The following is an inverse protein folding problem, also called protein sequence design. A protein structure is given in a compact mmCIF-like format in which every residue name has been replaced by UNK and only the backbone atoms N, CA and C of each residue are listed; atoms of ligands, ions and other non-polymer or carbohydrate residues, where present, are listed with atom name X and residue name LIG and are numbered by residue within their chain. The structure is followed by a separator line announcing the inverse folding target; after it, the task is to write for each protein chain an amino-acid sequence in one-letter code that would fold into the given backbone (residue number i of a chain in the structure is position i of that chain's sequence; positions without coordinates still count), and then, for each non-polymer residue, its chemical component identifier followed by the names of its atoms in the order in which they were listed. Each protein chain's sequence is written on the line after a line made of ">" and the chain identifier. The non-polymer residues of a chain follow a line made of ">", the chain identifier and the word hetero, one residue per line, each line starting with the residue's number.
data_IF_371474065121
#
_entry.id   IF_371474065121
#
_cell.length_a   1.000
_cell.length_b   1.000
_cell.length_c   1.000
_cell.angle_alpha   90.00
_cell.angle_beta   90.00
_cell.angle_gamma   90.00
#
_symmetry.space_group_name_H-M   'P 1'
#
loop_
_entity.id
_entity.type
_entity.pdbx_description
1 polymer ?
#
# COMPACT_ATOMS: atom_id res chain seq x y z
N UNK A 1 18.51 -20.12 55.59
CA UNK A 1 17.09 -20.99 55.24
C UNK A 1 16.20 -21.08 53.70
N UNK A 2 16.61 -21.93 52.78
CA UNK A 2 16.33 -21.70 51.45
C UNK A 2 14.69 -21.73 50.94
N UNK A 3 14.60 -20.60 50.27
CA UNK A 3 13.05 -20.86 49.57
C UNK A 3 13.10 -21.27 48.37
N UNK A 4 12.31 -22.50 48.84
CA UNK A 4 12.23 -23.80 47.52
C UNK A 4 10.49 -23.26 47.34
N UNK A 5 10.50 -22.96 45.84
CA UNK A 5 9.06 -22.42 45.44
C UNK A 5 7.97 -23.68 46.22
N UNK A 6 6.90 -23.53 46.14
CA UNK A 6 6.19 -24.42 46.29
C UNK A 6 5.76 -25.28 45.27
N UNK A 7 5.78 -26.64 45.41
CA UNK A 7 6.16 -28.01 44.39
C UNK A 7 4.50 -27.94 43.77
N UNK A 8 4.70 -28.22 42.77
CA UNK A 8 3.58 -28.28 41.85
C UNK A 8 2.73 -29.73 42.01
N UNK A 9 2.18 -29.69 43.14
CA UNK A 9 1.67 -31.25 43.67
C UNK A 9 0.00 -30.95 42.04
N UNK A 10 0.28 -31.96 41.06
CA UNK A 10 -0.94 -32.08 40.44
C UNK A 10 -1.93 -32.31 41.01
N UNK A 11 -2.60 -30.96 40.64
CA UNK A 11 -4.39 -31.19 41.17
C UNK A 11 -5.18 -32.62 40.48
N UNK A 12 -4.66 -33.54 40.49
CA UNK A 12 -5.34 -34.87 40.26
C UNK A 12 -6.51 -35.14 41.21
N UNK A 13 -7.60 -35.09 40.90
CA UNK A 13 -8.69 -35.47 41.63
C UNK A 13 -9.67 -36.77 41.74
N UNK A 14 -9.59 -37.57 42.64
CA UNK A 14 -10.39 -39.19 41.72
C UNK A 14 -11.68 -38.95 42.26
N UNK A 15 -12.19 -39.17 41.04
CA UNK A 15 -13.85 -39.39 40.93
C UNK A 15 -13.93 -40.51 40.57
N UNK A 16 -14.93 -41.73 41.47
CA UNK A 16 -15.44 -42.42 41.61
C UNK A 16 -16.75 -42.64 41.01
N UNK A 17 -17.31 -43.67 40.07
CA UNK A 17 -18.62 -44.00 40.02
C UNK A 17 -19.34 -44.91 41.01
N UNK A 18 -20.35 -44.58 41.93
CA UNK A 18 -21.00 -45.06 42.79
C UNK A 18 -22.13 -45.25 42.43
N UNK A 19 -22.95 -46.59 41.68
CA UNK A 19 -24.04 -47.07 41.42
C UNK A 19 -25.16 -45.39 41.56
N UNK A 20 -24.22 -44.99 39.72
CA UNK A 20 -24.94 -44.13 38.85
C UNK A 20 -25.12 -42.91 39.71
N UNK A 21 -24.21 -42.42 40.69
CA UNK A 21 -23.09 -41.66 41.49
C UNK A 21 -22.31 -40.86 41.07
N UNK A 22 -21.55 -39.65 40.98
CA UNK A 22 -20.15 -39.44 41.20
C UNK A 22 -19.79 -39.28 42.53
N UNK A 23 -18.94 -39.69 43.28
CA UNK A 23 -18.05 -39.50 45.03
C UNK A 23 -16.81 -39.29 44.51
N UNK A 24 -16.93 -38.08 45.33
CA UNK A 24 -15.56 -36.95 45.57
C UNK A 24 -14.61 -37.70 47.16
N UNK A 25 -14.15 -38.57 47.49
CA UNK A 25 -13.34 -39.08 48.31
C UNK A 25 -12.85 -37.81 49.01
N UNK A 26 -11.90 -37.10 49.04
CA UNK A 26 -11.71 -35.90 49.35
C UNK A 26 -12.03 -34.93 50.21
N UNK A 27 -13.64 -34.88 49.31
CA UNK A 27 -14.39 -34.28 50.43
C UNK A 27 -15.60 -35.18 50.84
N UNK A 28 -15.57 -36.64 50.55
CA UNK A 28 -16.42 -37.10 51.72
C UNK A 28 -18.20 -37.41 51.35
N UNK A 29 -18.22 -36.71 50.16
CA UNK A 29 -19.27 -36.62 49.61
C UNK A 29 -20.10 -36.59 48.06
N UNK A 30 -21.08 -37.57 47.93
CA UNK A 30 -21.23 -37.53 46.44
C UNK A 30 -21.65 -36.52 45.52
N UNK A 31 -20.96 -36.20 44.53
CA UNK A 31 -21.55 -34.65 43.79
C UNK A 31 -23.15 -35.09 43.17
N UNK A 32 -23.81 -33.88 43.45
CA UNK A 32 -24.75 -34.24 42.82
C UNK A 32 -25.10 -33.16 41.59
N UNK A 33 -25.78 -34.41 40.28
CA UNK A 33 -25.68 -33.95 39.03
C UNK A 33 -26.24 -32.25 38.87
N UNK A 34 -26.01 -31.65 38.02
CA UNK A 34 -26.58 -30.61 37.70
C UNK A 34 -27.88 -30.96 37.28
N UNK A 35 -29.07 -30.22 37.61
CA UNK A 35 -30.36 -30.89 38.37
C UNK A 35 -30.88 -30.51 37.07
N UNK A 36 -30.63 -29.50 36.25
CA UNK A 36 -30.98 -29.11 34.92
C UNK A 36 -30.29 -30.22 33.63
N UNK A 37 -29.18 -30.36 33.60
CA UNK A 37 -28.08 -31.15 32.58
C UNK A 37 -27.86 -30.37 31.82
N UNK A 38 -28.06 -28.25 31.74
CA UNK A 38 -28.56 -27.49 31.00
C UNK A 38 -27.07 -27.26 30.16
N UNK A 39 -25.81 -27.88 30.87
CA UNK A 39 -24.47 -27.39 30.87
C UNK A 39 -24.45 -25.85 30.39
N UNK A 40 -25.27 -25.44 31.75
CA UNK A 40 -25.01 -23.44 31.92
C UNK A 40 -23.83 -23.31 32.18
N UNK A 41 -22.69 -22.77 31.48
CA UNK A 41 -21.99 -22.18 32.07
C UNK A 41 -22.05 -21.06 32.83
N UNK A 42 -21.85 -21.40 33.58
CA UNK A 42 -21.58 -19.90 34.38
C UNK A 42 -20.46 -18.91 33.88
N UNK A 43 -21.34 -17.95 33.47
CA UNK A 43 -21.18 -16.69 33.20
C UNK A 43 -19.74 -16.15 33.96
N UNK A 44 -18.46 -16.94 33.62
CA UNK A 44 -17.82 -16.49 34.78
C UNK A 44 -16.16 -15.02 34.46
N UNK A 45 -17.06 -14.73 32.89
CA UNK A 45 -16.97 -13.37 32.24
C UNK A 45 -17.60 -12.09 32.33
N UNK A 46 -16.66 -11.56 33.08
CA UNK A 46 -17.49 -10.02 33.40
C UNK A 46 -17.14 -9.23 32.07
N UNK A 47 -17.92 -8.79 31.31
CA UNK A 47 -17.90 -7.96 30.20
C UNK A 47 -17.18 -6.65 30.48
N UNK A 48 -15.61 -6.74 29.92
CA UNK A 48 -14.69 -5.81 29.67
C UNK A 48 -14.96 -5.03 28.52
N UNK A 49 -14.63 -3.54 28.20
CA UNK A 49 -14.38 -2.82 26.34
C UNK A 49 -15.36 -2.79 26.13
N UNK A 50 -17.04 -2.88 26.51
CA UNK A 50 -17.97 -2.11 25.41
C UNK A 50 -18.57 -3.42 24.43
N UNK A 51 -18.17 -5.01 24.65
CA UNK A 51 -18.79 -5.77 24.20
C UNK A 51 -19.89 -6.22 24.80
N UNK A 52 -20.80 -6.72 23.89
CA UNK A 52 -22.10 -7.48 24.68
C UNK A 52 -21.77 -8.67 25.22
N UNK A 53 -22.03 -9.31 26.21
CA UNK A 53 -22.08 -11.17 26.65
C UNK A 53 -22.77 -11.28 25.36
N UNK A 54 -21.92 -12.41 24.81
CA UNK A 54 -22.55 -12.68 23.77
C UNK A 54 -21.92 -15.01 24.17
N UNK A 55 -23.07 -16.18 24.14
CA UNK A 55 -22.54 -16.99 24.03
C UNK A 55 -22.31 -17.07 23.97
N UNK A 56 -20.55 -17.51 24.36
CA UNK A 56 -19.78 -17.73 23.11
C UNK A 56 -19.36 -19.27 23.47
N UNK A 57 -19.00 -20.26 22.31
CA UNK A 57 -18.73 -21.74 22.82
C UNK A 57 -17.30 -21.59 22.08
N UNK A 58 -16.26 -21.71 23.56
CA UNK A 58 -14.83 -21.35 23.34
C UNK A 58 -13.85 -22.24 22.21
N UNK A 59 -14.18 -22.00 21.11
CA UNK A 59 -13.89 -22.10 19.48
C UNK A 59 -12.63 -20.75 19.97
N UNK A 60 -11.30 -21.11 19.68
CA UNK A 60 -10.20 -20.24 19.01
C UNK A 60 -10.79 -19.55 17.97
N UNK A 61 -11.14 -18.11 17.96
CA UNK A 61 -12.00 -17.05 16.67
C UNK A 61 -10.76 -16.50 16.24
N UNK A 62 -9.69 -17.23 15.55
CA UNK A 62 -8.94 -16.21 15.15
C UNK A 62 -9.23 -14.82 14.60
N UNK A 63 -10.48 -15.00 13.18
CA UNK A 63 -11.08 -14.37 12.80
C UNK A 63 -11.52 -12.89 14.00
N UNK A 64 -11.87 -13.42 15.11
CA UNK A 64 -12.19 -12.05 15.92
C UNK A 64 -10.87 -12.20 16.38
N UNK A 65 -9.96 -12.42 16.73
CA UNK A 65 -8.38 -12.00 17.21
C UNK A 65 -8.15 -11.04 16.23
N UNK A 66 -7.84 -11.09 14.99
CA UNK A 66 -7.17 -10.53 13.70
C UNK A 66 -7.90 -9.58 13.17
N UNK A 67 -9.19 -9.78 13.09
CA UNK A 67 -10.19 -9.10 12.63
C UNK A 67 -10.20 -7.44 12.79
N UNK A 68 -10.07 -6.88 13.77
CA UNK A 68 -9.84 -5.70 14.33
C UNK A 68 -8.46 -5.36 14.97
N UNK A 69 -7.58 -6.24 13.86
CA UNK A 69 -5.91 -5.38 14.56
C UNK A 69 -5.61 -5.70 15.72
N UNK A 70 -3.97 -6.42 15.60
CA UNK A 70 -3.34 -6.86 16.99
C UNK A 70 -2.91 -5.91 17.86
N UNK A 71 -3.88 -5.11 18.27
CA UNK A 71 -3.69 -4.29 19.24
C UNK A 71 -4.03 -4.40 20.13
N UNK A 72 -3.61 -5.11 21.59
CA UNK A 72 -3.51 -5.21 22.67
C UNK A 72 -4.06 -3.82 23.70
N UNK A 73 -3.09 -3.28 23.50
CA UNK A 73 -2.83 -1.51 23.99
C UNK A 73 -4.56 -0.70 23.41
N UNK A 74 -5.02 -0.78 22.26
CA UNK A 74 -6.19 -0.16 21.88
C UNK A 74 -7.60 0.19 22.34
N UNK A 75 -8.15 0.61 22.81
CA UNK A 75 -9.64 0.82 23.50
C UNK A 75 -10.87 0.68 22.45
N UNK A 76 -11.61 -0.63 22.76
CA UNK A 76 -12.82 -0.79 21.86
C UNK A 76 -12.86 -1.35 20.17
N UNK A 77 -11.73 -2.26 20.03
CA UNK A 77 -12.27 -2.48 18.54
C UNK A 77 -11.39 -1.71 17.81
N UNK A 78 -10.59 -0.68 17.89
CA UNK A 78 -9.89 -0.01 17.03
C UNK A 78 -8.80 -0.56 16.47
N UNK A 79 -8.59 -0.25 15.53
CA UNK A 79 -7.49 -1.11 14.45
C UNK A 79 -6.52 0.07 13.51
N UNK A 80 -5.53 -0.18 14.59
CA UNK A 80 -4.56 0.72 14.17
C UNK A 80 -4.04 0.92 12.09
N UNK A 81 -4.22 -0.19 11.87
CA UNK A 81 -4.10 -0.64 10.78
C UNK A 81 -4.84 0.07 9.47
N UNK A 82 -6.32 -0.11 9.77
CA UNK A 82 -7.13 0.61 9.23
C UNK A 82 -7.31 1.98 9.34
N UNK A 83 -6.83 2.67 10.57
CA UNK A 83 -6.98 3.70 11.11
C UNK A 83 -8.43 4.56 11.93
N UNK A 84 -9.12 2.46 12.11
CA UNK A 84 -11.01 2.97 12.43
C UNK A 84 -10.75 2.98 13.71
N UNK A 85 -11.36 3.77 14.65
CA UNK A 85 -11.70 4.21 15.94
C UNK A 85 -13.03 4.32 15.87
N UNK A 86 -13.61 3.51 16.89
CA UNK A 86 -15.20 3.55 16.58
C UNK A 86 -15.85 4.56 17.55
N UNK A 87 -14.93 5.54 17.72
CA UNK A 87 -15.00 6.34 18.81
C UNK A 87 -14.86 7.74 17.77
N UNK A 88 -15.16 7.67 16.63
CA UNK A 88 -14.77 8.66 15.26
C UNK A 88 -13.67 9.82 15.80
N UNK A 89 -12.47 9.27 16.42
CA UNK A 89 -11.35 10.41 16.57
C UNK A 89 -10.37 9.26 15.56
N UNK A 90 -10.92 9.44 14.48
CA UNK A 90 -9.88 9.39 13.15
C UNK A 90 -8.94 10.99 13.39
N UNK A 91 -7.93 10.56 13.19
CA UNK A 91 -7.12 11.24 13.49
C UNK A 91 -7.42 11.70 11.90
N UNK A 92 -8.01 13.21 12.24
CA UNK A 92 -8.48 14.49 11.42
C UNK A 92 -6.61 14.24 10.74
N UNK A 93 -7.30 14.16 9.40
CA UNK A 93 -5.94 14.45 8.33
C UNK A 93 -5.14 16.26 8.54
N UNK A 94 -4.16 16.38 8.31
CA UNK A 94 -3.38 17.57 8.76
C UNK A 94 -4.62 19.08 8.13
N UNK A 95 -4.55 19.86 8.68
CA UNK A 95 -5.30 20.92 8.39
C UNK A 95 -5.66 21.18 6.96
N UNK A 96 -7.21 21.02 6.45
CA UNK A 96 -7.76 21.04 5.16
C UNK A 96 -7.27 22.68 4.62
N UNK A 97 -6.63 23.46 5.63
CA UNK A 97 -6.21 24.84 5.30
C UNK A 97 -5.02 24.62 4.78
N UNK A 98 -4.21 23.69 4.33
CA UNK A 98 -2.37 24.66 4.33
C UNK A 98 -2.66 24.99 3.24
N UNK A 99 -2.70 24.50 1.84
CA UNK A 99 -2.87 25.40 0.60
C UNK A 99 -3.49 26.62 0.64
N UNK A 100 -4.98 26.59 1.44
CA UNK A 100 -5.09 28.02 2.04
C UNK A 100 -4.26 29.20 2.92
N UNK A 101 -3.37 28.64 3.47
CA UNK A 101 -2.52 29.30 4.73
C UNK A 101 -1.26 29.64 3.76
N UNK A 102 -0.66 29.10 2.81
CA UNK A 102 0.51 29.22 2.46
C UNK A 102 -0.03 29.67 1.01
N UNK A 103 -0.52 28.86 0.54
CA UNK A 103 -0.99 29.24 -1.41
C UNK A 103 -0.02 28.04 -1.80
N UNK A 104 0.99 27.41 -1.20
CA UNK A 104 1.60 25.98 -1.89
C UNK A 104 0.87 24.84 -1.90
N UNK A 105 1.03 24.04 -2.97
CA UNK A 105 0.56 22.53 -2.70
C UNK A 105 1.41 22.19 -1.86
N UNK A 106 0.94 21.19 -0.92
CA UNK A 106 1.66 20.25 0.04
C UNK A 106 2.52 19.27 0.23
N UNK A 107 2.89 18.97 -1.79
CA UNK A 107 3.98 19.01 -2.34
C UNK A 107 5.66 19.43 -2.40
N UNK A 108 5.65 20.57 -1.76
CA UNK A 108 6.90 21.26 -1.24
C UNK A 108 7.09 21.10 0.43
N UNK A 109 5.98 20.41 1.04
CA UNK A 109 6.67 20.45 2.61
C UNK A 109 7.66 19.33 2.48
N UNK A 110 9.12 19.45 2.48
CA UNK A 110 10.07 18.13 2.95
C UNK A 110 9.71 17.27 3.99
N UNK A 111 9.02 17.05 4.70
CA UNK A 111 8.70 16.53 5.54
C UNK A 111 7.11 16.58 6.27
N UNK A 112 6.35 15.26 5.89
CA UNK A 112 5.51 15.25 6.88
C UNK A 112 5.46 15.19 7.72
N UNK A 113 5.18 16.02 9.27
CA UNK A 113 5.15 15.76 10.69
C UNK A 113 3.98 14.86 11.06
N UNK A 114 3.02 14.90 10.29
CA UNK A 114 1.85 13.54 10.88
C UNK A 114 2.54 11.96 10.51
N UNK A 115 3.61 11.99 9.62
CA UNK A 115 4.26 11.32 9.52
C UNK A 115 5.09 10.49 11.08
N UNK A 116 5.88 11.02 11.51
CA UNK A 116 6.32 11.47 12.46
C UNK A 116 6.02 11.18 13.57
N UNK A 117 4.86 11.19 14.16
CA UNK A 117 3.58 10.69 14.99
C UNK A 117 2.45 9.61 14.88
N UNK A 118 2.59 9.32 13.74
CA UNK A 118 2.02 8.15 13.53
C UNK A 118 2.67 7.06 13.23
N UNK A 119 3.27 6.17 14.73
CA UNK A 119 3.81 4.71 15.18
C UNK A 119 3.25 3.66 14.41
N UNK A 120 1.90 3.57 14.08
CA UNK A 120 1.59 2.41 13.30
C UNK A 120 1.72 2.49 11.69
N UNK A 121 1.22 3.49 11.42
CA UNK A 121 1.89 4.10 9.97
C UNK A 121 3.16 3.54 9.71
N UNK A 122 4.43 4.01 10.70
CA UNK A 122 5.39 3.80 10.76
C UNK A 122 5.82 2.39 10.78
N UNK A 123 5.02 1.47 11.44
CA UNK A 123 5.41 0.02 11.35
C UNK A 123 4.46 -0.69 10.59
N UNK A 124 3.22 -0.07 9.96
CA UNK A 124 2.35 -0.79 8.66
C UNK A 124 3.10 -0.42 7.36
N UNK A 125 3.95 0.40 7.17
CA UNK A 125 4.69 0.82 6.34
C UNK A 125 5.89 -0.04 6.24
N UNK A 126 6.85 -0.36 7.34
CA UNK A 126 8.11 -1.40 7.04
C UNK A 126 7.23 -2.45 6.75
N UNK A 127 6.45 -2.69 7.41
CA UNK A 127 6.04 -4.56 7.48
C UNK A 127 5.49 -4.13 5.57
N UNK A 128 4.81 -3.35 5.45
CA UNK A 128 4.28 -3.65 3.89
C UNK A 128 5.71 -3.70 3.00
N UNK A 129 6.53 -2.51 3.41
CA UNK A 129 8.05 -2.91 2.58
C UNK A 129 9.04 -4.10 2.76
N UNK A 130 8.47 -5.02 3.55
CA UNK A 130 9.05 -5.67 3.77
C UNK A 130 8.50 -7.54 3.08
N UNK A 131 6.83 -7.22 2.86
CA UNK A 131 5.93 -7.98 2.30
C UNK A 131 6.25 -7.63 1.11
N UNK A 132 6.75 -6.67 0.24
CA UNK A 132 6.76 -6.40 -1.19
C UNK A 132 7.98 -6.60 -1.73
N UNK A 133 8.82 -6.56 -0.89
CA UNK A 133 10.58 -7.25 -0.88
C UNK A 133 10.43 -9.05 -1.28
N UNK A 134 9.47 -9.11 -0.19
CA UNK A 134 9.63 -10.98 -0.07
C UNK A 134 8.95 -11.29 -1.20
N UNK A 135 7.85 -10.56 -1.89
CA UNK A 135 7.39 -10.71 -2.85
C UNK A 135 8.00 -11.02 -4.25
N UNK A 136 8.79 -9.78 -3.89
CA UNK A 136 9.55 -9.77 -5.35
C UNK A 136 10.90 -10.56 -5.17
N UNK A 137 10.79 -11.34 -4.06
CA UNK A 137 12.37 -12.41 -3.71
C UNK A 137 11.97 -13.54 -4.64
N UNK A 138 10.30 -13.75 -3.86
CA UNK A 138 9.66 -15.03 -4.22
C UNK A 138 9.38 -15.03 -6.01
N UNK A 139 9.63 -13.82 -6.69
CA UNK A 139 9.23 -13.75 -7.90
C UNK A 139 10.80 -14.30 -8.57
N UNK A 140 11.86 -13.64 -7.96
CA UNK A 140 13.16 -14.37 -8.66
C UNK A 140 13.60 -15.49 -8.27
N UNK A 141 13.45 -16.06 -7.31
CA UNK A 141 12.78 -17.52 -6.48
C UNK A 141 12.17 -18.44 -7.64
N UNK A 142 11.42 -17.90 -8.12
CA UNK A 142 10.27 -18.56 -9.37
C UNK A 142 11.56 -18.52 -10.72
N UNK A 143 11.70 -17.48 -10.99
CA UNK A 143 12.88 -17.22 -12.15
C UNK A 143 13.69 -18.49 -12.03
N UNK A 144 14.60 -18.16 -11.12
CA UNK A 144 16.15 -19.08 -10.78
C UNK A 144 15.24 -20.47 -10.80
N UNK A 145 14.40 -21.18 -10.34
CA UNK A 145 13.58 -22.58 -10.24
C UNK A 145 13.33 -22.95 -11.49
N UNK A 146 12.79 -21.99 -12.14
CA UNK A 146 12.37 -22.62 -13.63
C UNK A 146 13.70 -22.56 -14.70
N UNK A 147 15.06 -21.87 -14.21
CA UNK A 147 16.12 -22.34 -15.34
C UNK A 147 17.38 -23.26 -14.43
N UNK A 148 16.51 -24.45 -15.18
CA UNK A 148 17.97 -25.61 -14.54
C UNK A 148 19.48 -25.24 -15.13
N UNK A 149 19.89 -24.09 -15.89
CA UNK A 149 20.87 -24.49 -16.13
C UNK A 149 21.64 -23.28 -15.06
N UNK A 150 20.82 -22.80 -14.27
CA UNK A 150 21.01 -21.64 -13.10
C UNK A 150 21.98 -22.29 -11.99
N UNK A 151 23.39 -21.81 -11.67
CA UNK A 151 23.69 -22.93 -10.41
C UNK A 151 22.51 -22.37 -9.01
N UNK A 152 22.75 -23.79 -8.04
CA UNK A 152 21.98 -23.97 -6.88
C UNK A 152 22.78 -22.82 -5.83
N UNK A 153 23.55 -21.90 -6.12
CA UNK A 153 23.86 -20.82 -5.01
C UNK A 153 22.95 -19.54 -5.35
N UNK A 154 22.78 -19.54 -6.46
CA UNK A 154 21.88 -18.60 -7.52
C UNK A 154 20.25 -18.17 -6.75
N UNK A 155 20.04 -18.96 -6.25
CA UNK A 155 19.09 -18.02 -5.04
C UNK A 155 19.12 -17.69 -3.62
N UNK A 156 20.32 -18.34 -3.14
CA UNK A 156 20.47 -18.16 -2.08
C UNK A 156 21.06 -16.28 -1.54
N UNK A 157 20.39 -16.08 -0.88
CA UNK A 157 20.27 -14.95 -0.54
C UNK A 157 21.50 -14.57 0.82
N UNK A 158 22.32 -14.91 1.02
CA UNK A 158 23.64 -15.01 2.10
C UNK A 158 23.75 -14.36 2.85
N UNK A 159 22.81 -12.89 2.45
CA UNK A 159 22.95 -11.60 3.69
C UNK A 159 21.46 -11.45 3.77
N UNK A 160 21.36 -10.84 5.08
CA UNK A 160 20.40 -10.21 5.99
C UNK A 160 19.77 -8.66 5.53
N UNK A 161 20.50 -8.20 4.56
CA UNK A 161 20.72 -6.77 4.38
C UNK A 161 19.72 -6.25 3.49
N UNK A 162 19.00 -7.72 2.25
CA UNK A 162 17.97 -6.75 1.82
C UNK A 162 16.50 -6.92 3.02
N UNK A 163 16.58 -7.41 3.94
CA UNK A 163 15.49 -7.30 5.11
C UNK A 163 15.62 -5.70 5.58
N UNK A 164 16.66 -5.62 5.79
CA UNK A 164 17.08 -4.09 6.37
C UNK A 164 16.62 -2.82 5.66
N UNK A 165 17.10 -3.16 4.20
CA UNK A 165 16.69 -2.35 3.62
C UNK A 165 15.29 -1.89 2.47
N UNK A 166 15.07 -3.73 2.65
CA UNK A 166 13.21 -3.41 2.98
C UNK A 166 12.49 -2.33 3.84
N UNK A 167 12.88 -2.50 5.13
CA UNK A 167 12.10 -1.87 6.50
C UNK A 167 12.67 -0.67 5.96
N UNK A 168 13.94 0.00 5.69
CA UNK A 168 14.48 1.63 5.60
C UNK A 168 13.33 2.07 4.46
N UNK A 169 13.24 1.49 3.68
CA UNK A 169 12.55 1.63 2.06
C UNK A 169 11.03 2.00 2.73
N UNK A 170 10.56 0.81 3.05
CA UNK A 170 8.88 1.58 3.99
C UNK A 170 9.06 1.78 4.74
N UNK A 171 9.71 2.88 5.86
CA UNK A 171 10.04 3.58 6.77
C UNK A 171 10.16 4.85 5.68
N UNK A 172 10.77 4.62 4.54
CA UNK A 172 11.18 6.15 3.85
C UNK A 172 9.90 6.45 3.33
N UNK A 173 8.78 5.63 2.77
CA UNK A 173 7.87 5.85 2.08
C UNK A 173 6.81 6.19 3.11
N UNK A 174 6.40 6.07 4.20
CA UNK A 174 5.32 6.44 5.13
C UNK A 174 5.94 8.24 5.66
N UNK A 175 6.91 8.66 5.32
CA UNK A 175 7.37 10.00 5.76
C UNK A 175 7.34 10.86 3.99
N UNK A 176 6.98 10.39 3.04
CA UNK A 176 6.79 10.99 1.58
C UNK A 176 8.29 11.12 1.78
N UNK A 177 9.31 10.56 1.37
CA UNK A 177 11.03 10.59 1.13
C UNK A 177 10.76 9.61 0.52
N UNK A 178 10.49 9.01 -0.70
CA UNK A 178 10.65 8.02 -1.82
C UNK A 178 11.72 8.08 -2.91
N UNK A 179 11.50 9.65 -2.94
CA UNK A 179 12.48 10.57 -3.47
C UNK A 179 14.12 10.04 -2.58
N UNK A 180 14.09 9.82 -2.20
CA UNK A 180 15.88 9.81 -1.54
C UNK A 180 16.37 8.42 -1.90
N UNK A 181 14.91 7.25 -2.12
CA UNK A 181 15.32 6.08 -2.84
C UNK A 181 15.44 6.10 -4.36
N UNK A 182 14.57 7.12 -4.84
CA UNK A 182 14.67 7.98 -6.37
C UNK A 182 16.11 8.79 -6.39
N UNK A 183 17.22 8.40 -6.00
CA UNK A 183 18.70 8.64 -5.99
C UNK A 183 18.45 7.54 -7.15
N UNK A 184 18.87 7.82 -8.06
CA UNK A 184 19.59 7.27 -9.57
C UNK A 184 19.26 5.90 -9.65
N UNK A 185 18.69 4.75 -10.73
CA UNK A 185 19.07 3.56 -10.18
C UNK A 185 20.10 3.08 -10.52
N UNK A 186 21.06 3.91 -10.20
CA UNK A 186 22.38 3.52 -10.10
C UNK A 186 23.48 2.79 -8.58
N UNK A 187 22.33 2.66 -7.78
CA UNK A 187 22.70 1.54 -7.07
C UNK A 187 22.83 0.17 -7.68
N UNK A 188 24.71 0.46 -8.14
CA UNK A 188 25.34 -0.79 -8.41
C UNK A 188 25.01 -1.37 -7.19
N UNK A 189 24.58 -2.75 -7.09
CA UNK A 189 24.41 -4.01 -6.07
C UNK A 189 25.65 -3.66 -4.79
N UNK A 190 25.48 -3.07 -4.28
CA UNK A 190 26.61 -3.12 -2.96
C UNK A 190 26.95 -4.13 -2.67
N UNK A 191 28.48 -3.81 -3.21
CA UNK A 191 29.62 -4.99 -3.75
C UNK A 191 29.30 -6.46 -3.37
N UNK A 192 29.49 -6.87 -5.02
CA UNK A 192 29.76 -8.47 -4.89
C UNK A 192 30.48 -9.14 -3.95
N UNK A 193 30.04 -9.71 -3.04
CA UNK A 193 30.58 -10.89 -2.27
C UNK A 193 29.71 -12.29 -2.09
N UNK A 194 28.63 -12.37 -2.13
CA UNK A 194 27.76 -13.44 -1.59
C UNK A 194 25.88 -13.44 -1.37
N UNK A 195 25.31 -13.46 -2.84
CA UNK A 195 24.23 -13.89 -3.28
C UNK A 195 23.51 -12.63 -4.09
N UNK A 196 21.83 -13.29 -5.16
CA UNK A 196 21.66 -12.72 -5.95
C UNK A 196 20.92 -11.24 -5.69
N UNK A 197 21.16 -10.35 -6.62
CA UNK A 197 20.82 -9.42 -6.52
C UNK A 197 19.15 -8.99 -5.74
N UNK A 198 19.41 -7.85 -4.93
CA UNK A 198 18.57 -7.37 -4.26
C UNK A 198 17.27 -6.82 -5.41
N UNK A 199 16.12 -7.41 -5.70
CA UNK A 199 15.37 -7.19 -6.85
C UNK A 199 14.73 -5.62 -6.04
N UNK A 200 14.88 -4.22 -6.24
CA UNK A 200 14.63 -2.66 -5.70
C UNK A 200 12.61 -3.07 -6.31
N UNK A 201 11.82 -3.50 -5.37
CA UNK A 201 10.44 -3.73 -5.31
C UNK A 201 9.47 -2.46 -5.25
N UNK A 202 10.16 -1.24 -5.42
CA UNK A 202 9.50 0.10 -4.57
C UNK A 202 8.72 0.43 -5.95
N UNK A 203 8.22 0.09 -6.37
CA UNK A 203 6.97 -0.07 -7.71
C UNK A 203 5.90 -0.80 -7.97
N UNK A 204 4.46 -0.51 -6.83
CA UNK A 204 3.01 -1.06 -7.07
C UNK A 204 3.08 -2.02 -7.36
N UNK A 205 3.52 -3.31 -7.05
CA UNK A 205 3.68 -4.75 -7.22
C UNK A 205 2.03 -4.85 -8.13
N UNK A 206 1.15 -5.03 -7.97
CA UNK A 206 0.20 -5.05 -8.37
C UNK A 206 -0.82 -4.46 -9.38
N UNK A 207 -0.87 -3.55 -10.27
CA UNK A 207 -1.70 -2.73 -11.17
C UNK A 207 -0.58 -2.81 -12.46
N UNK A 208 0.72 -3.25 -12.47
CA UNK A 208 1.50 -3.25 -13.85
C UNK A 208 2.13 -4.45 -14.38
N UNK A 209 1.41 -5.74 -14.11
CA UNK A 209 2.40 -6.62 -14.92
C UNK A 209 2.54 -6.05 -16.00
N UNK A 210 3.41 -4.91 -16.26
CA UNK A 210 4.57 -4.48 -17.20
C UNK A 210 4.36 -5.48 -18.38
N UNK A 211 3.19 -5.20 -19.55
CA UNK A 211 3.29 -5.75 -20.87
C UNK A 211 5.31 -5.40 -21.57
N UNK A 212 5.66 -6.35 -21.45
CA UNK A 212 6.90 -6.53 -21.83
C UNK A 212 6.23 -6.70 -23.61
N UNK A 213 6.75 -6.52 -24.52
CA UNK A 213 6.77 -6.77 -25.68
C UNK A 213 6.96 -8.47 -26.20
N UNK A 214 6.26 -8.90 -26.87
CA UNK A 214 5.88 -10.40 -26.91
C UNK A 214 7.63 -10.68 -27.38
N UNK A 215 8.18 -12.04 -26.64
CA UNK A 215 9.35 -12.16 -26.69
C UNK A 215 10.54 -11.35 -26.39
N UNK A 216 10.22 -10.45 -24.99
CA UNK A 216 10.83 -9.82 -24.79
C UNK A 216 10.97 -9.90 -23.00
N UNK A 217 12.15 -10.68 -22.82
CA UNK A 217 11.94 -11.24 -21.32
C UNK A 217 12.41 -9.75 -20.46
N UNK A 218 12.15 -9.98 -19.01
CA UNK A 218 12.60 -9.01 -18.01
C UNK A 218 14.41 -8.50 -17.77
N UNK A 219 14.60 -10.11 -17.84
CA UNK A 219 16.04 -10.28 -17.71
C UNK A 219 16.55 -9.13 -18.82
N UNK A 220 16.28 -9.59 -20.28
CA UNK A 220 16.87 -8.74 -21.44
C UNK A 220 16.46 -7.26 -21.18
N UNK A 221 15.06 -6.68 -21.13
CA UNK A 221 14.92 -5.61 -20.76
C UNK A 221 15.61 -4.39 -19.56
N UNK A 222 15.98 -5.70 -18.24
CA UNK A 222 17.26 -5.29 -17.42
C UNK A 222 18.52 -5.02 -18.03
N UNK A 223 18.95 -5.69 -18.43
CA UNK A 223 20.09 -5.53 -19.38
C UNK A 223 20.15 -4.11 -20.19
N UNK A 224 19.23 -4.07 -21.14
CA UNK A 224 19.33 -3.24 -21.92
C UNK A 224 19.13 -1.88 -21.29
N UNK A 225 18.71 -2.02 -20.07
CA UNK A 225 18.65 -0.31 -18.87
C UNK A 225 19.78 -0.67 -18.97
N UNK A 226 20.18 -1.46 -18.45
CA UNK A 226 21.81 -1.55 -17.86
C UNK A 226 22.86 -0.80 -18.66
N UNK A 227 22.96 -1.43 -20.23
CA UNK A 227 23.85 -1.21 -21.10
C UNK A 227 23.64 0.41 -21.48
N UNK A 228 22.13 0.98 -21.77
CA UNK A 228 22.10 1.95 -22.08
C UNK A 228 22.87 3.51 -21.23
N UNK A 229 22.81 2.89 -19.66
CA UNK A 229 23.49 3.81 -18.92
C UNK A 229 24.55 3.98 -18.85
N UNK A 230 25.17 2.68 -18.85
CA UNK A 230 26.80 2.90 -19.24
C UNK A 230 27.34 3.51 -20.46
N UNK A 231 26.68 3.38 -21.50
CA UNK A 231 26.99 3.73 -22.95
C UNK A 231 26.23 5.11 -23.10
N UNK A 232 25.39 5.96 -22.44
CA UNK A 232 25.15 7.30 -22.27
C UNK A 232 25.95 7.85 -22.68
N UNK A 233 27.04 8.23 -22.32
CA UNK A 233 27.99 9.04 -22.86
C UNK A 233 28.44 8.73 -24.27
N UNK A 234 28.65 7.65 -24.30
CA UNK A 234 29.15 7.28 -25.60
C UNK A 234 28.35 7.92 -26.67
N UNK A 235 26.38 7.63 -26.81
CA UNK A 235 25.89 8.35 -27.42
C UNK A 235 25.99 9.65 -28.10
N UNK A 236 26.14 10.11 -26.66
CA UNK A 236 26.57 11.76 -26.99
C UNK A 236 27.72 12.34 -27.66
N UNK A 237 28.89 11.40 -27.17
CA UNK A 237 29.56 11.79 -28.45
C UNK A 237 29.51 11.53 -30.03
N UNK A 238 28.85 10.22 -29.81
CA UNK A 238 28.09 9.72 -31.14
C UNK A 238 27.25 11.01 -31.97
N UNK A 239 26.02 11.51 -31.39
CA UNK A 239 25.45 12.26 -31.42
C UNK A 239 26.10 13.59 -31.97
N UNK A 240 27.08 14.44 -31.14
CA UNK A 240 27.83 15.21 -31.42
C UNK A 240 28.87 14.90 -32.78
N UNK A 241 29.44 14.07 -32.63
CA UNK A 241 30.22 13.88 -34.07
C UNK A 241 29.40 13.76 -35.43
N UNK A 242 28.09 13.47 -35.15
CA UNK A 242 27.26 12.98 -36.32
C UNK A 242 26.39 14.41 -37.23
N UNK A 243 26.17 15.26 -35.57
CA UNK A 243 25.90 16.32 -36.14
C UNK A 243 26.06 17.86 -35.86
N UNK A 244 27.45 17.81 -36.05
CA UNK A 244 28.11 19.22 -34.99
C UNK A 244 27.96 20.96 -35.15
N UNK A 245 27.08 20.89 -35.67
CA UNK A 245 26.58 21.69 -36.29
C UNK A 245 25.27 22.20 -35.20
N UNK A 246 24.50 20.86 -34.72
CA UNK A 246 23.40 21.53 -33.91
C UNK A 246 24.02 21.92 -32.20
N UNK A 247 25.18 21.62 -32.20
CA UNK A 247 25.72 22.35 -30.94
C UNK A 247 26.41 22.70 -30.56
N UNK A 248 26.70 23.63 -29.76
CA UNK A 248 27.45 25.20 -29.26
C UNK A 248 28.87 24.79 -28.89
N UNK A 249 29.68 25.38 -29.04
CA UNK A 249 31.30 24.96 -28.43
C UNK A 249 31.12 24.72 -27.12
N UNK A 250 30.06 25.09 -26.16
CA UNK A 250 30.06 24.89 -24.95
C UNK A 250 29.58 23.23 -24.77
N UNK A 251 28.80 23.28 -25.11
CA UNK A 251 28.14 22.29 -25.36
C UNK A 251 29.24 20.74 -25.82
N UNK A 252 29.75 20.98 -26.94
CA UNK A 252 30.50 19.94 -26.96
C UNK A 252 31.89 19.96 -26.10
N UNK A 253 32.16 20.73 -25.14
CA UNK A 253 32.96 21.13 -23.84
C UNK A 253 32.41 19.96 -22.77
N UNK A 254 31.10 20.15 -22.89
CA UNK A 254 30.41 19.64 -21.61
C UNK A 254 30.24 17.30 -21.58
N UNK A 255 30.13 17.29 -23.00
CA UNK A 255 30.64 16.30 -23.41
C UNK A 255 32.03 15.40 -23.68
N UNK A 256 32.91 16.46 -24.09
CA UNK A 256 34.47 15.88 -23.52
C UNK A 256 34.61 15.83 -21.58
N UNK A 257 33.91 16.56 -20.93
CA UNK A 257 33.96 16.12 -18.98
C UNK A 257 32.82 15.28 -18.75
N UNK A 258 32.40 14.22 -19.58
CA UNK A 258 31.28 12.71 -18.87
C UNK A 258 29.87 13.54 -19.14
N UNK A 259 29.56 15.08 -19.27
CA UNK A 259 28.54 15.40 -19.12
C UNK A 259 27.45 15.77 -20.15
N UNK A 260 26.07 15.77 -19.78
CA UNK A 260 25.13 15.30 -20.92
C UNK A 260 25.15 16.96 -21.59
N UNK A 261 25.18 17.49 -22.86
CA UNK A 261 24.57 19.00 -22.76
C UNK A 261 24.04 19.34 -22.51
N UNK A 262 23.76 21.01 -21.91
CA UNK A 262 22.83 21.88 -21.61
C UNK A 262 22.04 21.99 -22.63
N UNK A 263 20.59 22.20 -22.26
CA UNK A 263 19.54 22.44 -23.81
C UNK A 263 19.31 24.21 -23.47
N UNK A 264 18.73 23.98 -24.64
CA UNK A 264 18.10 26.24 -24.60
C UNK A 264 17.19 26.56 -23.29
N UNK A 265 16.42 25.49 -22.66
CA UNK A 265 15.59 25.62 -21.24
C UNK A 265 16.68 25.72 -20.21
N UNK A 266 17.79 25.84 -20.42
CA UNK A 266 19.24 25.75 -19.02
C UNK A 266 19.17 24.41 -18.72
N UNK A 267 18.89 23.36 -18.91
CA UNK A 267 18.79 21.95 -18.13
C UNK A 267 19.50 21.09 -19.08
N UNK A 268 20.46 19.70 -18.51
CA UNK A 268 20.98 18.81 -19.34
C UNK A 268 19.59 18.36 -20.45
N UNK A 269 20.34 18.25 -21.16
CA UNK A 269 19.52 17.45 -22.49
C UNK A 269 19.13 15.95 -22.27
N UNK A 270 18.33 15.14 -22.53
CA UNK A 270 17.80 13.77 -22.14
C UNK A 270 17.67 13.21 -23.37
N UNK A 271 18.37 11.87 -23.35
CA UNK A 271 17.95 10.70 -24.73
C UNK A 271 16.77 10.11 -24.71
N UNK A 272 16.16 10.15 -25.75
CA UNK A 272 14.27 9.05 -25.63
C UNK A 272 14.64 8.34 -26.52
N UNK A 273 14.08 7.31 -26.32
CA UNK A 273 13.87 5.76 -27.18
C UNK A 273 12.40 6.07 -28.24
N UNK A 274 12.88 6.35 -29.13
CA UNK A 274 11.23 6.71 -29.99
C UNK A 274 10.84 5.57 -30.16
N UNK A 275 11.31 3.84 -30.15
CA UNK A 275 10.18 2.57 -29.40
C UNK A 275 10.89 2.61 -28.24
N UNK A 276 9.95 2.53 -27.29
CA UNK A 276 10.52 2.55 -25.85
C UNK A 276 11.20 0.92 -25.67
N UNK A 277 12.22 0.92 -24.86
CA UNK A 277 13.07 -0.59 -24.51
C UNK A 277 11.83 -1.58 -23.99
N UNK A 278 10.48 -1.30 -22.80
CA UNK A 278 9.62 -2.12 -22.74
C UNK A 278 8.93 -2.81 -23.76
N UNK A 279 8.92 -2.31 -24.81
CA UNK A 279 7.81 -2.16 -26.07
C UNK A 279 8.85 -2.85 -27.26
N UNK A 280 10.22 -3.50 -26.91
CA UNK A 280 10.88 -4.18 -27.73
C UNK A 280 11.94 -3.04 -29.00
N UNK A 281 11.69 -1.57 -28.05
CA UNK A 281 13.18 -1.03 -28.20
C UNK A 281 14.60 -1.57 -28.45
N UNK A 282 15.50 -0.71 -29.20
CA UNK A 282 17.22 -1.35 -28.86
C UNK A 282 17.95 0.08 -28.44
N UNK A 283 18.97 -0.11 -28.20
CA UNK A 283 20.03 1.02 -27.68
C UNK A 283 20.83 1.25 -28.82
N UNK A 284 20.24 1.19 -29.68
CA UNK A 284 20.74 1.63 -31.53
C UNK A 284 20.56 2.94 -31.54
N UNK A 285 21.50 3.75 -31.86
CA UNK A 285 21.47 5.37 -32.56
C UNK A 285 20.44 5.67 -32.54
N UNK A 286 20.15 5.16 -34.37
CA UNK A 286 18.83 5.22 -35.05
C UNK A 286 17.52 5.21 -33.98
N UNK A 287 17.38 4.78 -32.70
CA UNK A 287 16.42 4.37 -31.95
C UNK A 287 16.27 6.01 -31.03
N UNK A 288 16.83 6.71 -31.11
CA UNK A 288 17.52 7.63 -30.21
C UNK A 288 16.73 8.73 -30.72
N UNK A 289 16.41 9.80 -29.77
CA UNK A 289 15.87 11.20 -29.77
C UNK A 289 16.25 12.03 -29.07
N UNK A 290 17.31 13.10 -29.19
CA UNK A 290 17.75 13.93 -28.44
C UNK A 290 17.45 15.23 -28.09
N UNK A 291 16.56 15.34 -27.28
CA UNK A 291 15.42 16.33 -26.40
C UNK A 291 15.84 17.13 -25.29
N UNK A 292 15.63 18.70 -25.50
CA UNK A 292 15.76 19.20 -24.13
C UNK A 292 14.90 18.48 -23.26
N UNK A 293 15.37 18.84 -21.52
CA UNK A 293 14.17 18.23 -20.61
C UNK A 293 12.72 19.07 -20.65
N UNK A 294 12.81 19.70 -21.35
CA UNK A 294 11.14 20.56 -21.34
C UNK A 294 10.50 20.02 -22.87
N UNK A 295 11.28 19.75 -23.82
CA UNK A 295 10.49 18.98 -25.19
C UNK A 295 10.32 17.43 -24.63
N UNK A 296 11.08 17.02 -23.91
CA UNK A 296 11.01 15.39 -23.78
C UNK A 296 9.89 14.97 -22.18
N UNK A 297 9.50 16.45 -21.90
CA UNK A 297 8.59 16.11 -20.88
C UNK A 297 6.78 16.87 -21.25
N UNK A 298 7.05 17.42 -22.30
CA UNK A 298 5.81 18.36 -23.39
C UNK A 298 5.14 17.23 -23.31
N UNK A 299 3.42 17.63 -22.97
CA UNK A 299 2.62 17.15 -23.48
C UNK A 299 2.49 15.73 -25.05
N UNK A 300 2.98 16.72 -25.38
CA UNK A 300 2.88 15.79 -27.07
C UNK A 300 3.90 14.32 -27.15
N UNK A 301 5.25 14.32 -26.35
CA UNK A 301 6.01 13.39 -26.15
C UNK A 301 5.15 12.08 -25.23
N UNK A 302 4.52 12.70 -24.08
CA UNK A 302 3.54 12.19 -22.88
C UNK A 302 2.53 11.29 -23.69
N UNK A 303 1.66 11.87 -24.68
CA UNK A 303 0.86 11.22 -25.71
C UNK A 303 1.87 9.74 -26.53
N UNK A 304 3.04 10.03 -27.34
CA UNK A 304 3.18 8.98 -27.76
C UNK A 304 3.62 7.73 -26.87
N UNK A 305 4.23 8.69 -25.51
CA UNK A 305 4.16 7.47 -23.95
C UNK A 305 2.82 6.46 -23.96
N UNK A 306 1.98 6.89 -24.18
CA UNK A 306 0.78 6.69 -23.58
C UNK A 306 -0.32 6.54 -25.10
N UNK A 307 -0.18 6.30 -26.16
CA UNK A 307 -1.29 5.75 -26.92
C UNK A 307 -1.85 4.26 -25.89
N UNK A 308 -2.73 4.44 -24.77
CA UNK A 308 -3.59 3.84 -24.29
C UNK A 308 -4.30 3.50 -25.98
N UNK A 309 -4.93 2.39 -26.60
CA UNK A 309 -5.89 1.85 -26.96
C UNK A 309 -7.12 2.62 -26.97
N UNK A 310 -7.92 3.57 -27.76
CA UNK A 310 -9.48 4.01 -27.43
C UNK A 310 -10.08 3.05 -26.33
N UNK A 311 -9.89 3.41 -24.78
CA UNK A 311 -10.83 3.47 -23.82
C UNK A 311 -12.36 3.24 -24.78
N UNK A 312 -12.94 1.80 -24.19
CA UNK A 312 -14.18 1.57 -24.98
C UNK A 312 -15.07 2.67 -23.78
N UNK A 313 -15.10 3.50 -23.63
CA UNK A 313 -16.17 4.24 -23.11
C UNK A 313 -17.74 3.76 -23.36
N UNK A 314 -18.08 2.97 -24.05
CA UNK A 314 -19.04 2.75 -24.39
C UNK A 314 -20.33 1.93 -24.04
N UNK A 315 -19.98 1.15 -23.11
CA UNK A 315 -21.09 0.36 -22.25
C UNK A 315 -21.16 0.54 -21.28
N UNK A 316 -20.61 1.36 -20.13
CA UNK A 316 -20.75 2.05 -18.89
C UNK A 316 -21.90 2.60 -18.28
N UNK A 317 -22.59 3.40 -19.25
CA UNK A 317 -23.59 4.30 -18.91
C UNK A 317 -25.04 4.13 -19.74
N UNK A 318 -25.16 2.57 -20.63
CA UNK A 318 -26.04 2.06 -21.34
C UNK A 318 -26.74 1.34 -19.91
N UNK A 319 -26.35 0.77 -18.88
CA UNK A 319 -26.35 -0.28 -17.55
C UNK A 319 -27.25 0.52 -16.45
N UNK A 320 -27.03 2.08 -16.38
CA UNK A 320 -27.47 2.94 -15.22
C UNK A 320 -28.94 3.55 -15.13
N UNK A 321 -29.45 3.41 -16.69
CA UNK A 321 -30.69 4.05 -16.80
C UNK A 321 -31.81 2.90 -16.79
N UNK A 322 -31.91 2.10 -16.70
CA UNK A 322 -32.48 0.52 -16.63
C UNK A 322 -33.15 0.29 -14.85
N UNK A 323 -32.11 0.96 -14.34
CA UNK A 323 -32.29 0.67 -12.46
C UNK A 323 -33.16 1.45 -11.73
N UNK A 324 -33.51 2.54 -12.27
CA UNK A 324 -34.41 3.44 -11.59
C UNK A 324 -35.40 3.55 -12.11
N UNK A 325 -36.49 2.76 -12.77
CA UNK A 325 -37.65 2.90 -13.39
C UNK A 325 -38.28 1.57 -12.30
N UNK A 326 -38.72 1.36 -11.27
CA UNK A 326 -39.57 0.92 -10.57
C UNK A 326 -39.34 0.86 -9.15
N UNK A 327 -40.30 2.19 -8.97
CA UNK A 327 -40.96 2.63 -7.51
C UNK A 327 -41.92 3.79 -7.75
N UNK A 328 -43.21 3.40 -7.81
CA UNK A 328 -44.10 4.81 -7.82
C UNK A 328 -44.49 5.48 -6.29
N UNK A 329 -44.73 5.95 -6.07
CA UNK A 329 -44.98 6.32 -4.48
C UNK A 329 -46.62 6.54 -4.68
N UNK A 330 -47.13 5.74 -3.99
CA UNK A 330 -48.88 6.43 -3.93
C UNK A 330 -48.91 7.05 -2.35
N UNK A 331 -48.45 8.41 -3.20
CA UNK A 331 -48.86 9.30 -1.79
C UNK A 331 -50.51 10.10 -2.15
N UNK A 332 -51.41 9.10 -1.23
CA UNK A 332 -52.64 9.79 -0.88
C UNK A 332 -52.28 10.90 -0.28
N UNK A 333 -53.41 12.09 -0.75
CA UNK A 333 -53.20 13.46 -0.49
C UNK A 333 -54.25 12.99 0.60
N UNK A 334 -54.04 14.07 1.85
CA UNK A 334 -54.82 14.04 2.64
C UNK A 334 -54.40 15.42 3.32
N UNK A 335 -54.94 16.51 2.59
CA UNK A 335 -55.39 18.06 2.90
C UNK A 335 -56.33 18.58 4.23
N UNK A 336 -55.41 18.71 5.11
CA UNK A 336 -56.04 19.51 6.27
C UNK A 336 -56.85 21.27 5.92
N UNK A 337 -58.24 21.38 6.70
CA UNK A 337 -58.77 22.42 6.37
C UNK A 337 -58.16 23.73 6.19
N UNK A 338 -57.79 24.16 5.61
CA UNK A 338 -57.51 25.80 5.58
C UNK A 338 -58.50 26.78 6.80
N UNK A 339 -58.08 27.14 7.83
CA UNK A 339 -58.72 27.86 8.80
C UNK A 339 -58.78 29.24 7.88
N UNK A 340 -59.59 30.06 7.58
CA UNK A 340 -60.04 31.53 7.08
C UNK A 340 -59.69 32.55 8.27
N UNK A 341 -59.05 33.56 8.21
CA UNK A 341 -59.02 34.70 8.93
C UNK A 341 -60.36 35.49 8.93
N UNK A 342 -60.66 35.32 10.12
CA UNK A 342 -61.45 36.29 10.86
C UNK A 342 -61.33 37.71 10.44
N UNK A 343 -62.13 38.26 9.27
CA UNK A 343 -62.10 40.06 8.97
C UNK A 343 -62.97 40.82 10.42
N UNK A 344 -62.04 41.27 10.95
CA UNK A 344 -63.01 42.40 11.83
C UNK A 344 -64.05 43.36 11.04
N UNK A 345 -65.25 43.29 10.68
CA UNK A 345 -65.80 44.51 10.80
C UNK A 345 -65.65 45.54 11.52
N UNK A 346 -65.75 47.05 10.72
CA UNK A 346 -65.64 48.45 11.57
C UNK A 346 -67.01 48.51 12.26
N UNK A 347 -67.11 48.67 13.09
CA UNK A 347 -68.46 49.69 13.77
C UNK A 347 -68.43 50.96 13.44
N UNK A 348 -68.83 51.93 12.64
CA UNK A 348 -69.49 53.37 12.44
C UNK A 348 -70.28 53.52 13.80
N UNK A 349 -69.94 54.97 14.38
CA UNK A 349 -71.00 55.80 14.45
C UNK A 349 -72.53 55.91 14.38
N UNK A 350 -73.22 56.52 15.61
CA UNK A 350 -74.18 57.19 15.57
C UNK A 350 -74.79 57.53 17.36
N UNK A 351 -74.48 57.85 18.09
CA UNK A 351 -75.36 59.22 18.20
C UNK A 351 -74.94 60.18 19.63
#
# INVERSE_FOLDING_TARGET
>A
MGNEPPRLIPFAHLVVQMRNRAYMPQLGRFLQPDPNATALTLIEATAYHGRGLGAMVGALDIQVLYGIGLNIYEYLGSSPCVRHDPLGLEWLTPPINWYEQTGKPFRDMPFDITAATDVSGLVTSALQGLVIQYAANLEADLDWASDWDAPDNAHSRLSDKWVKLAILEGIGSHFGVDWMWEGDESGDPIDGENGPAVAKAGGSATKSLSRLAPGLSRQLYQLRRKTFKANRMKYWRTEIADNPQKYSPAQKAAVKQNRAPTGSDGKPMEIHHRKLLKDGGTNDQDNFEFLTFFEHRSKRNLNRRHKRRPRQFGIYYANNRRRHRTHAPTSRDHDPPRRKPRRHQGVRRLH
#
